data_IF_876385759085
#
_entry.id   IF_876385759085
#
_cell.length_a   1.000
_cell.length_b   1.000
_cell.length_c   1.000
_cell.angle_alpha   90.00
_cell.angle_beta   90.00
_cell.angle_gamma   90.00
#
_symmetry.space_group_name_H-M   'P 1'
#
loop_
_entity.id
_entity.type
_entity.pdbx_description
1 polymer ?
#
# COMPACT_ATOMS: atom_id res chain seq x y z
N UNK A 1 -18.72 -14.78 -15.81
CA UNK A 1 -17.71 -15.35 -15.19
C UNK A 1 -15.99 -14.99 -16.06
N UNK A 2 -16.21 -15.02 -17.60
CA UNK A 2 -15.16 -15.38 -18.04
C UNK A 2 -14.25 -13.88 -18.46
N UNK A 3 -15.02 -12.72 -17.83
CA UNK A 3 -14.91 -11.38 -18.18
C UNK A 3 -13.59 -10.88 -16.94
N UNK A 4 -13.66 -11.64 -16.33
CA UNK A 4 -12.76 -10.66 -14.98
C UNK A 4 -11.14 -11.47 -15.26
N UNK A 5 -10.64 -12.32 -15.76
CA UNK A 5 -9.54 -13.13 -16.12
C UNK A 5 -8.34 -12.45 -16.68
N UNK A 6 -8.98 -10.68 -17.86
CA UNK A 6 -8.23 -10.22 -18.82
C UNK A 6 -7.92 -8.74 -18.29
N UNK A 7 -6.48 -8.14 -18.07
CA UNK A 7 -6.45 -6.96 -17.92
C UNK A 7 -7.09 -5.69 -18.64
N UNK A 8 -8.22 -5.15 -17.88
CA UNK A 8 -9.21 -4.21 -18.10
C UNK A 8 -8.98 -2.99 -18.65
N UNK A 9 -8.76 -2.53 -19.47
CA UNK A 9 -8.11 -1.03 -19.65
C UNK A 9 -8.90 0.05 -18.48
N UNK A 10 -9.55 -0.29 -17.85
CA UNK A 10 -10.31 0.24 -16.70
C UNK A 10 -9.72 0.34 -15.66
N UNK A 11 -9.03 -1.06 -15.28
CA UNK A 11 -8.16 -1.83 -14.18
C UNK A 11 -6.81 -0.67 -14.24
N UNK A 12 -6.36 -0.97 -15.63
CA UNK A 12 -5.40 -0.36 -16.03
C UNK A 12 -5.24 1.39 -16.21
N UNK A 13 -6.24 2.07 -16.62
CA UNK A 13 -6.48 2.94 -15.99
C UNK A 13 -6.87 3.39 -14.54
N UNK A 14 -7.22 2.90 -13.70
CA UNK A 14 -7.73 2.91 -12.36
C UNK A 14 -6.63 3.16 -11.65
N UNK A 15 -5.28 2.19 -11.94
CA UNK A 15 -3.88 2.05 -11.77
C UNK A 15 -3.16 4.02 -11.70
N UNK A 16 -3.66 4.38 -12.94
CA UNK A 16 -3.01 5.83 -13.34
C UNK A 16 -3.59 6.73 -12.53
N UNK A 17 -4.77 7.03 -12.23
CA UNK A 17 -5.55 8.05 -11.36
C UNK A 17 -5.28 7.53 -9.69
N UNK A 18 -4.89 6.58 -9.53
CA UNK A 18 -4.33 6.15 -8.63
C UNK A 18 -2.85 6.82 -7.90
N UNK A 19 -1.93 7.87 -9.05
CA UNK A 19 -0.92 8.68 -9.63
C UNK A 19 -1.60 9.67 -9.25
N UNK A 20 -3.18 10.23 -10.05
CA UNK A 20 -3.61 11.33 -10.07
C UNK A 20 -4.27 12.26 -8.96
N UNK A 21 -5.66 11.06 -8.65
CA UNK A 21 -6.43 11.42 -7.45
C UNK A 21 -5.49 10.59 -5.96
N UNK A 22 -4.34 10.15 -6.37
CA UNK A 22 -3.95 10.14 -4.59
C UNK A 22 -2.84 11.42 -4.05
N UNK A 23 -3.51 12.60 -4.21
CA UNK A 23 -2.93 13.39 -2.94
C UNK A 23 -3.64 13.00 -1.51
N UNK A 24 -3.26 11.63 -1.61
CA UNK A 24 -3.46 11.04 0.37
C UNK A 24 -2.19 9.87 0.13
N UNK A 25 -1.11 10.37 0.91
CA UNK A 25 -1.18 10.53 2.78
C UNK A 25 -1.27 9.31 4.22
N UNK A 26 0.13 8.89 3.62
CA UNK A 26 1.18 8.98 5.24
C UNK A 26 2.22 9.53 5.48
N UNK A 27 2.75 9.14 4.43
CA UNK A 27 4.84 8.88 4.52
C UNK A 27 5.87 10.00 3.58
N UNK A 28 4.77 10.52 2.55
CA UNK A 28 5.55 11.40 1.29
C UNK A 28 6.30 13.08 2.58
N UNK A 29 5.98 13.19 3.41
CA UNK A 29 6.79 13.79 4.44
C UNK A 29 8.01 12.92 4.78
N UNK A 30 8.09 11.64 5.08
CA UNK A 30 8.61 11.31 5.90
C UNK A 30 10.08 10.28 5.27
N UNK A 31 9.88 10.46 3.96
CA UNK A 31 10.36 10.01 2.54
C UNK A 31 11.97 10.81 2.04
N UNK A 32 13.15 9.87 1.85
CA UNK A 32 13.66 10.57 1.40
C UNK A 32 14.07 10.15 -0.53
N UNK A 33 14.31 11.20 -1.58
CA UNK A 33 13.76 10.42 -2.90
C UNK A 33 14.04 9.69 -2.95
N UNK A 34 15.00 8.70 -3.19
CA UNK A 34 15.66 7.47 -3.47
C UNK A 34 14.71 6.62 -2.46
N UNK A 35 13.77 6.56 -1.54
CA UNK A 35 12.65 5.77 -1.12
C UNK A 35 11.43 5.84 -1.26
N UNK A 36 11.58 7.59 -2.11
CA UNK A 36 10.17 7.50 -2.92
C UNK A 36 10.72 7.15 -4.26
N UNK A 37 11.30 7.07 -4.85
CA UNK A 37 11.45 5.72 -6.03
C UNK A 37 11.22 5.09 -5.75
N UNK A 38 11.78 4.38 -4.84
CA UNK A 38 11.89 3.02 -4.54
C UNK A 38 10.39 2.28 -4.28
N UNK A 39 9.62 3.17 -3.62
CA UNK A 39 8.03 3.02 -3.37
C UNK A 39 7.33 2.85 -3.79
N UNK A 40 7.53 3.21 -5.12
CA UNK A 40 6.86 4.11 -6.50
C UNK A 40 7.20 2.48 -7.42
N UNK A 41 7.71 2.11 -7.93
CA UNK A 41 8.14 0.86 -8.56
C UNK A 41 7.64 -0.18 -7.90
N UNK A 42 7.88 -0.66 -6.52
CA UNK A 42 7.46 -1.62 -5.79
C UNK A 42 5.82 -1.18 -5.53
N UNK A 43 4.92 -0.72 -5.24
CA UNK A 43 3.89 0.15 -5.34
C UNK A 43 3.01 -0.27 -6.35
N UNK A 44 3.13 -0.33 -7.61
CA UNK A 44 2.65 -0.37 -8.90
C UNK A 44 2.46 -2.10 -8.61
N UNK A 45 3.05 -2.90 -8.64
CA UNK A 45 3.53 -4.65 -8.65
C UNK A 45 2.71 -4.77 -7.60
N UNK A 46 2.33 -4.45 -6.17
CA UNK A 46 1.78 -5.11 -5.47
C UNK A 46 0.64 -4.85 -5.39
N UNK A 47 0.22 -3.39 -6.09
CA UNK A 47 -1.30 -3.25 -6.56
C UNK A 47 -2.17 -3.99 -8.00
N UNK A 48 -1.57 -4.15 -8.58
CA UNK A 48 -1.15 -5.38 -9.53
C UNK A 48 -1.80 -6.71 -9.48
N UNK A 49 -0.55 -6.84 -8.14
CA UNK A 49 -1.03 -8.28 -7.76
C UNK A 49 -2.84 -8.65 -7.38
N UNK A 50 -2.45 -7.31 -6.39
CA UNK A 50 -4.21 -7.30 -5.61
C UNK A 50 -5.20 -7.36 -6.12
N UNK A 51 -5.38 -6.41 -7.22
CA UNK A 51 -6.36 -6.00 -8.28
C UNK A 51 -6.50 -7.13 -9.20
N UNK A 52 -5.67 -8.25 -9.70
CA UNK A 52 -5.55 -8.67 -10.47
C UNK A 52 -5.33 -10.40 -10.19
N UNK A 53 -4.72 -10.25 -9.75
CA UNK A 53 -3.97 -12.03 -9.24
C UNK A 53 -5.33 -12.35 -8.08
N UNK A 54 -5.16 -11.56 -6.89
CA UNK A 54 -6.27 -12.44 -5.97
C UNK A 54 -7.56 -12.26 -6.86
N UNK A 55 -7.79 -11.44 -7.22
CA UNK A 55 -9.58 -11.44 -7.78
C UNK A 55 -10.10 -13.03 -8.44
N UNK A 56 -9.00 -12.96 -9.48
CA UNK A 56 -9.31 -14.22 -10.44
C UNK A 56 -8.90 -15.33 -9.88
N UNK A 57 -8.19 -15.24 -8.76
CA UNK A 57 -7.65 -16.01 -7.53
C UNK A 57 -8.72 -16.86 -6.40
N UNK A 58 -9.28 -15.67 -5.91
CA UNK A 58 -10.29 -15.78 -4.68
C UNK A 58 -11.80 -15.63 -5.48
N UNK A 59 -12.19 -15.62 -6.68
CA UNK A 59 -13.78 -15.46 -7.66
C UNK A 59 -14.43 -14.63 -6.65
N UNK A 60 -13.89 -13.35 -6.09
CA UNK A 60 -14.59 -12.40 -5.84
C UNK A 60 -14.61 -11.14 -6.66
N UNK A 61 -15.72 -10.37 -6.53
CA UNK A 61 -15.90 -8.90 -7.43
C UNK A 61 -16.19 -7.98 -7.04
N UNK A 62 -14.97 -7.27 -6.42
CA UNK A 62 -14.63 -6.21 -5.72
C UNK A 62 -14.58 -5.15 -6.66
N UNK A 63 -16.07 -4.31 -6.78
CA UNK A 63 -16.15 -3.81 -8.25
C UNK A 63 -16.31 -2.38 -8.25
N UNK A 64 -15.26 -1.98 -7.03
CA UNK A 64 -14.86 -0.76 -6.90
C UNK A 64 -13.20 -0.91 -6.72
N UNK A 65 -12.90 -2.17 -6.55
CA UNK A 65 -10.74 -2.31 -6.10
C UNK A 65 -10.85 -1.73 -4.66
N UNK A 66 -11.93 -1.75 -4.06
CA UNK A 66 -11.36 -1.21 -2.65
C UNK A 66 -10.32 -1.57 -1.94
N UNK A 67 -10.49 -3.25 -1.80
CA UNK A 67 -9.25 -3.94 -1.14
C UNK A 67 -8.47 -3.79 -1.81
N UNK A 68 -8.28 -3.94 -3.10
CA UNK A 68 -7.13 -4.07 -3.72
C UNK A 68 -6.18 -2.88 -4.04
N UNK A 69 -7.02 -1.63 -4.06
CA UNK A 69 -6.14 -0.44 -3.94
C UNK A 69 -5.84 0.44 -2.47
N UNK A 70 -6.65 -0.09 -1.75
CA UNK A 70 -6.66 0.82 -0.30
C UNK A 70 -6.63 -0.77 1.12
N UNK A 71 -7.21 -1.72 0.50
CA UNK A 71 -6.67 -2.62 1.58
C UNK A 71 -4.61 -3.28 1.41
N UNK A 72 -4.74 -3.82 0.18
CA UNK A 72 -3.34 -4.23 -0.36
C UNK A 72 -2.14 -2.85 -0.37
N UNK A 73 -2.89 -1.55 -0.81
CA UNK A 73 -2.09 -0.38 -0.46
C UNK A 73 -1.55 0.13 0.63
N UNK A 74 -2.74 -0.12 1.30
CA UNK A 74 -2.54 0.60 2.68
C UNK A 74 -1.61 -0.72 3.91
N UNK A 75 -1.83 -1.48 3.43
CA UNK A 75 -0.41 -2.53 4.26
C UNK A 75 1.09 -2.05 3.91
N UNK A 76 0.71 -1.97 2.71
CA UNK A 76 2.13 -1.46 1.91
C UNK A 76 2.91 -0.49 2.24
N UNK A 77 1.44 0.44 2.61
CA UNK A 77 2.20 1.84 3.20
C UNK A 77 2.65 2.34 4.39
N UNK A 78 1.66 1.22 5.21
CA UNK A 78 2.34 0.97 6.53
C UNK A 78 3.48 0.37 6.97
N UNK A 79 3.99 -0.29 5.95
CA UNK A 79 5.45 -1.50 6.24
C UNK A 79 6.76 -0.35 5.57
N UNK A 80 6.12 0.32 4.68
CA UNK A 80 7.03 1.23 3.94
C UNK A 80 7.06 2.48 4.44
N UNK A 81 6.39 2.73 5.60
CA UNK A 81 6.27 3.65 6.68
C UNK A 81 7.74 3.66 8.02
N UNK A 82 7.19 2.23 8.45
CA UNK A 82 8.07 1.48 8.92
C UNK A 82 9.86 1.15 8.97
N UNK A 83 9.85 1.10 7.31
CA UNK A 83 10.85 0.65 6.70
C UNK A 83 11.96 1.96 6.44
N UNK A 84 11.19 2.83 5.66
CA UNK A 84 11.96 4.07 5.10
C UNK A 84 12.03 5.52 5.93
N UNK A 85 11.30 5.84 7.21
CA UNK A 85 10.69 6.88 7.76
C UNK A 85 11.74 7.62 7.89
N UNK A 86 12.24 8.65 8.20
CA UNK A 86 13.32 9.30 8.83
C UNK A 86 13.13 10.68 9.44
N UNK A 87 13.60 11.27 10.29
CA UNK A 87 13.51 12.22 11.20
C UNK A 87 14.17 13.47 10.35
N UNK A 88 15.41 13.34 9.87
CA UNK A 88 15.48 13.99 8.32
C UNK A 88 15.22 14.44 7.88
N UNK A 89 13.84 14.04 7.03
CA UNK A 89 13.02 14.90 6.05
C UNK A 89 11.48 15.68 7.07
N UNK A 90 11.53 14.84 7.83
CA UNK A 90 10.47 15.35 9.10
C UNK A 90 10.76 15.78 10.47
N UNK A 91 11.15 15.92 10.97
CA UNK A 91 11.68 16.09 12.41
C UNK A 91 10.57 16.13 13.77
N UNK A 92 9.44 16.17 13.05
CA UNK A 92 8.29 15.65 13.90
C UNK A 92 7.85 14.25 13.74
N UNK A 93 8.39 13.38 13.05
CA UNK A 93 8.30 12.52 12.43
C UNK A 93 9.20 11.08 13.56
N UNK A 94 9.44 9.67 12.89
CA UNK A 94 10.44 8.73 13.92
C UNK A 94 11.34 8.20 12.46
N UNK A 95 12.47 7.93 13.32
CA UNK A 95 13.26 6.62 12.36
C UNK A 95 12.20 5.64 12.22
N UNK A 96 12.55 4.78 10.95
CA UNK A 96 12.19 3.70 10.55
C UNK A 96 13.37 2.38 10.70
N UNK A 97 13.16 1.03 10.44
CA UNK A 97 14.03 0.63 10.78
C UNK A 97 15.51 0.24 9.95
N UNK A 98 15.73 1.21 8.33
CA UNK A 98 17.13 1.83 7.67
C UNK A 98 17.69 2.85 8.58
N UNK A 99 17.22 3.38 9.16
CA UNK A 99 17.38 4.67 10.11
C UNK A 99 17.50 4.35 11.29
N UNK A 100 17.73 3.19 11.69
CA UNK A 100 18.23 2.68 13.01
C UNK A 100 16.87 2.12 14.10
N UNK A 101 15.78 2.44 13.79
CA UNK A 101 14.50 2.66 14.60
C UNK A 101 13.81 1.48 14.18
N UNK A 102 14.02 0.23 14.82
CA UNK A 102 12.96 -0.68 14.59
C UNK A 102 11.27 -0.72 15.20
N UNK A 103 11.49 0.75 16.28
CA UNK A 103 9.93 0.42 16.86
C UNK A 103 9.09 0.46 15.76
N UNK A 104 9.34 2.00 14.85
CA UNK A 104 8.36 2.25 13.97
C UNK A 104 7.59 0.98 12.88
N UNK A 105 8.81 -0.13 12.72
CA UNK A 105 8.33 -1.35 11.50
C UNK A 105 7.23 -2.15 12.55
N UNK A 106 7.60 -2.36 13.89
CA UNK A 106 6.54 -3.25 14.85
C UNK A 106 5.34 -2.21 15.00
N UNK A 107 5.63 -0.81 15.46
CA UNK A 107 3.77 -0.24 15.24
C UNK A 107 3.02 -0.52 14.41
N UNK A 108 3.90 -0.66 12.76
CA UNK A 108 3.32 -0.60 11.96
C UNK A 108 2.56 -1.77 11.62
N UNK A 109 2.93 -2.78 12.37
CA UNK A 109 2.82 -4.21 11.62
C UNK A 109 1.73 -4.80 12.74
N UNK A 110 1.60 -4.39 13.92
CA UNK A 110 0.40 -4.41 15.25
C UNK A 110 -0.70 -3.71 14.28
N UNK A 111 -0.26 -2.91 14.03
CA UNK A 111 -1.89 -1.10 13.51
C UNK A 111 -2.11 -2.39 12.13
N UNK A 112 -1.48 -3.27 11.15
CA UNK A 112 -2.22 -3.67 10.41
C UNK A 112 -2.80 -5.05 10.60
N UNK A 113 -2.38 -5.45 11.31
CA UNK A 113 -2.76 -6.86 11.93
C UNK A 113 -4.30 -6.39 12.96
N UNK A 114 -3.74 -5.78 13.35
CA UNK A 114 -5.15 -5.32 14.35
C UNK A 114 -6.55 -4.61 13.66
N UNK A 115 -6.38 -4.04 12.46
CA UNK A 115 -7.15 -3.51 11.54
C UNK A 115 -7.78 -4.72 10.68
N UNK A 116 -7.00 -5.67 10.29
CA UNK A 116 -7.51 -6.66 9.79
C UNK A 116 -8.46 -7.84 10.89
N UNK A 117 -7.65 -7.71 11.63
CA UNK A 117 -8.50 -8.88 13.37
C UNK A 117 -9.59 -7.96 13.04
N UNK A 118 -9.62 -6.69 13.06
CA UNK A 118 -11.08 -5.86 13.22
C UNK A 118 -12.08 -6.09 12.26
N UNK A 119 -12.16 -6.38 11.03
CA UNK A 119 -12.55 -6.07 9.82
C UNK A 119 -13.33 -7.63 9.71
N UNK A 120 -12.53 -8.58 10.36
CA UNK A 120 -13.10 -10.41 10.32
C UNK A 120 -13.91 -10.06 11.61
N UNK A 121 -15.41 -10.06 11.62
CA UNK A 121 -15.63 -10.89 12.47
C UNK A 121 -15.77 -12.85 12.38
N UNK A 122 -15.15 -12.92 13.34
CA UNK A 122 -14.96 -14.21 13.36
C UNK A 122 -16.40 -15.08 13.68
#
# INVERSE_FOLDING_TARGET
MDDQQKPTMLGAISLEPSQVLSPLHLPQALFTPFAFYYNRNHWRDRLFLGVFSLKAKFGYDDALDAFGLHGIGGTWGGIATGLFATTSVNDGGANGLFYGDPSLLWKQVVAIVATYAFLLPL
#
